data_IF_687471866151
#
_entry.id   IF_687471866151
#
_cell.length_a   1.000
_cell.length_b   1.000
_cell.length_c   1.000
_cell.angle_alpha   90.00
_cell.angle_beta   90.00
_cell.angle_gamma   90.00
#
_symmetry.space_group_name_H-M   'P 1'
#
loop_
_entity.id
_entity.type
_entity.pdbx_description
1 polymer ?
#
# COMPACT_ATOMS: atom_id res chain seq x y z
N UNK A 1 5.20 22.64 11.95
CA UNK A 1 6.19 21.64 11.73
C UNK A 1 6.63 21.28 10.68
N UNK A 2 7.75 21.46 9.82
CA UNK A 2 8.04 21.12 8.50
C UNK A 2 8.65 19.50 8.49
N UNK A 3 8.00 18.93 7.60
CA UNK A 3 8.53 17.10 7.01
C UNK A 3 9.83 17.92 6.56
N UNK A 4 10.80 17.08 6.91
CA UNK A 4 11.82 16.56 6.22
C UNK A 4 12.24 15.73 5.40
N UNK A 5 12.90 15.81 4.39
CA UNK A 5 13.06 15.42 3.57
C UNK A 5 13.79 14.34 3.53
N UNK A 6 13.30 12.98 3.25
CA UNK A 6 13.98 11.75 2.97
C UNK A 6 15.26 11.71 2.03
N UNK A 7 16.43 11.37 2.55
CA UNK A 7 17.64 11.74 1.49
C UNK A 7 17.28 10.58 0.46
N UNK A 8 17.90 11.20 -0.81
CA UNK A 8 17.95 10.20 -2.62
C UNK A 8 18.33 9.37 -1.88
N UNK A 9 19.81 9.08 -0.89
CA UNK A 9 20.17 7.50 -1.18
C UNK A 9 19.48 6.69 -0.27
N UNK A 10 18.61 7.29 0.36
CA UNK A 10 17.87 6.73 1.23
C UNK A 10 16.46 5.86 0.43
N UNK A 11 16.29 6.34 -0.41
CA UNK A 11 14.82 6.32 -1.37
C UNK A 11 15.79 5.77 -2.69
N UNK A 12 16.49 5.51 -3.15
CA UNK A 12 17.33 4.34 -3.40
C UNK A 12 17.85 3.37 -3.38
N UNK A 13 17.75 3.15 -1.94
CA UNK A 13 18.15 1.76 -1.24
C UNK A 13 16.82 1.63 -1.08
N UNK A 14 15.56 2.00 -0.76
CA UNK A 14 14.74 1.51 0.13
C UNK A 14 14.16 0.83 -1.47
N UNK A 15 14.03 1.76 -2.51
CA UNK A 15 13.27 0.75 -4.06
C UNK A 15 14.07 -0.48 -4.21
N UNK A 16 15.25 -0.44 -4.46
CA UNK A 16 16.40 -1.52 -4.40
C UNK A 16 15.86 -2.92 -3.31
N UNK A 17 15.84 -2.92 -2.21
CA UNK A 17 15.41 -3.32 -1.52
C UNK A 17 13.98 -3.88 -1.67
N UNK A 18 13.23 -3.21 -2.29
CA UNK A 18 11.81 -3.64 -2.23
C UNK A 18 12.03 -4.48 -3.15
N UNK A 19 12.76 -4.41 -4.60
CA UNK A 19 12.77 -5.02 -5.84
C UNK A 19 13.09 -6.25 -5.61
N UNK A 20 14.24 -6.60 -4.36
CA UNK A 20 15.12 -7.46 -4.09
C UNK A 20 14.38 -7.92 -3.49
N UNK A 21 13.37 -7.82 -2.55
CA UNK A 21 12.43 -8.80 -1.89
C UNK A 21 11.10 -9.32 -3.02
N UNK A 22 10.77 -8.70 -3.62
CA UNK A 22 9.86 -8.43 -4.80
C UNK A 22 10.34 -10.22 -5.59
N UNK A 23 11.55 -9.99 -5.97
CA UNK A 23 12.50 -11.18 -6.52
C UNK A 23 12.35 -12.08 -5.85
N UNK A 24 12.23 -11.88 -4.53
CA UNK A 24 12.47 -13.53 -3.75
C UNK A 24 11.33 -14.37 -3.99
N UNK A 25 10.07 -13.70 -4.58
CA UNK A 25 8.53 -14.25 -4.54
C UNK A 25 7.92 -14.30 -3.15
N UNK A 26 8.63 -14.42 -2.20
CA UNK A 26 7.92 -13.95 -1.19
C UNK A 26 6.54 -13.52 -1.11
N UNK A 27 6.13 -12.36 -1.89
CA UNK A 27 4.95 -11.78 -1.74
C UNK A 27 3.72 -12.44 -3.01
N UNK A 28 4.56 -13.60 -3.98
CA UNK A 28 3.47 -14.67 -4.76
C UNK A 28 2.54 -15.34 -4.10
N UNK A 29 2.44 -15.63 -2.50
CA UNK A 29 1.73 -16.43 -1.50
C UNK A 29 0.37 -16.11 -1.06
N UNK A 30 -0.18 -16.73 -1.56
CA UNK A 30 -2.05 -15.89 -1.24
C UNK A 30 -2.18 -16.20 0.30
N UNK A 31 -1.56 -17.01 1.14
CA UNK A 31 -1.70 -16.43 2.64
C UNK A 31 -1.10 -15.94 2.94
N UNK A 32 0.47 -15.02 2.73
CA UNK A 32 0.89 -14.29 2.69
C UNK A 32 0.31 -12.87 2.66
N UNK A 33 -0.22 -12.73 1.65
CA UNK A 33 -1.31 -11.56 0.90
C UNK A 33 -2.16 -11.47 2.03
N UNK A 34 -3.33 -12.37 2.43
CA UNK A 34 -3.69 -12.56 3.46
C UNK A 34 -3.92 -12.22 5.21
N UNK A 35 -2.09 -13.01 5.62
CA UNK A 35 -1.91 -12.02 6.21
C UNK A 35 -1.59 -10.77 6.80
N UNK A 36 -1.10 -9.87 5.53
CA UNK A 36 -0.35 -8.96 5.54
C UNK A 36 -1.98 -7.73 5.37
N UNK A 37 -2.88 -8.20 5.03
CA UNK A 37 -4.08 -7.43 4.63
C UNK A 37 -4.56 -7.75 6.71
N UNK A 38 -4.76 -8.98 6.77
CA UNK A 38 -5.04 -8.88 8.35
C UNK A 38 -3.88 -8.15 9.61
N UNK A 39 -3.27 -8.40 9.42
CA UNK A 39 -1.91 -7.09 9.80
C UNK A 39 -2.37 -5.82 10.14
N UNK A 40 -2.99 -4.90 8.48
CA UNK A 40 -3.35 -3.81 8.07
C UNK A 40 -4.49 -3.74 9.04
N UNK A 41 -5.69 -4.56 8.73
CA UNK A 41 -6.79 -4.28 9.29
C UNK A 41 -6.33 -3.90 10.92
N UNK A 42 -5.57 -4.97 11.85
CA UNK A 42 -5.62 -4.52 13.07
C UNK A 42 -4.58 -3.39 13.28
N UNK A 43 -4.05 -3.40 12.57
CA UNK A 43 -3.26 -1.73 12.53
C UNK A 43 -4.31 -0.55 12.65
N UNK A 44 -4.71 -0.75 11.57
CA UNK A 44 -5.80 0.59 11.28
C UNK A 44 -6.90 0.71 12.77
N UNK A 45 -7.27 -0.28 13.31
CA UNK A 45 -8.08 -0.67 14.33
C UNK A 45 -7.31 0.25 15.72
N UNK A 46 -6.24 -0.43 15.70
CA UNK A 46 -5.13 0.36 16.54
C UNK A 46 -4.75 1.60 16.83
N UNK A 47 -4.37 2.26 15.18
CA UNK A 47 -4.21 3.65 14.95
C UNK A 47 -5.18 4.46 15.08
N UNK A 48 -6.77 4.06 14.99
CA UNK A 48 -8.44 5.08 14.48
C UNK A 48 -7.79 6.50 15.03
N UNK A 49 -7.92 6.19 16.52
CA UNK A 49 -7.82 7.37 17.25
C UNK A 49 -6.46 8.30 17.23
N UNK A 50 -5.08 7.80 16.84
CA UNK A 50 -3.79 8.82 16.53
C UNK A 50 -4.31 9.47 15.19
N UNK A 51 -4.74 8.34 14.29
CA UNK A 51 -5.21 9.07 12.74
C UNK A 51 -6.01 9.94 12.69
N UNK A 52 -7.13 10.19 13.31
CA UNK A 52 -8.43 10.75 13.66
C UNK A 52 -7.52 12.18 14.37
N UNK A 53 -7.12 12.33 15.26
CA UNK A 53 -6.58 13.69 15.86
C UNK A 53 -5.61 14.27 15.42
N UNK A 54 -5.14 12.94 14.13
CA UNK A 54 -4.16 14.02 13.23
C UNK A 54 -4.50 14.98 12.50
N UNK A 55 -6.08 14.35 11.51
CA UNK A 55 -6.97 14.38 11.04
C UNK A 55 -7.66 15.90 11.52
N UNK A 56 -7.66 16.23 12.91
CA UNK A 56 -8.17 17.11 13.25
C UNK A 56 -6.70 18.00 13.82
N UNK A 57 -5.99 18.33 13.35
CA UNK A 57 -4.84 18.51 13.75
C UNK A 57 -4.50 19.63 12.60
N UNK A 58 -4.01 19.01 11.23
CA UNK A 58 -3.93 19.36 10.14
C UNK A 58 -5.11 19.77 9.18
N UNK A 59 -6.56 19.32 9.29
CA UNK A 59 -7.51 19.80 8.16
C UNK A 59 -9.05 20.01 9.16
N UNK A 60 -8.85 19.72 10.76
CA UNK A 60 -10.03 20.16 11.26
C UNK A 60 -10.99 19.47 11.08
N UNK A 61 -11.48 17.60 10.37
CA UNK A 61 -12.60 16.86 10.29
C UNK A 61 -12.23 16.34 11.92
N UNK A 62 -13.78 16.72 11.59
CA UNK A 62 -14.48 15.70 13.08
C UNK A 62 -13.69 13.97 12.74
N UNK A 63 -14.14 13.67 14.47
CA UNK A 63 -14.03 12.29 14.37
C UNK A 63 -14.51 11.86 13.59
N UNK A 64 -16.16 11.54 13.27
CA UNK A 64 -17.11 11.39 12.74
C UNK A 64 -16.87 11.71 11.22
N UNK A 65 -16.49 12.79 10.88
CA UNK A 65 -16.33 12.71 9.16
C UNK A 65 -14.76 12.09 8.93
N UNK A 66 -13.26 12.30 9.27
CA UNK A 66 -12.31 11.37 9.23
C UNK A 66 -13.13 9.74 9.43
N UNK A 67 -13.39 9.20 10.25
CA UNK A 67 -13.75 7.61 10.22
C UNK A 67 -15.06 7.70 9.08
N UNK A 68 -15.91 8.23 8.53
CA UNK A 68 -16.87 7.61 7.54
C UNK A 68 -15.91 8.17 6.16
N UNK A 69 -15.11 9.13 5.49
CA UNK A 69 -15.04 9.74 4.60
C UNK A 69 -13.56 8.85 4.25
N UNK A 70 -12.83 8.38 5.62
CA UNK A 70 -11.85 8.35 5.03
C UNK A 70 -11.06 6.52 5.53
N UNK A 71 -11.58 6.60 7.22
CA UNK A 71 -10.82 5.13 7.84
C UNK A 71 -12.07 4.12 7.60
N UNK A 72 -13.30 4.56 7.39
CA UNK A 72 -13.79 3.12 6.87
C UNK A 72 -13.96 2.56 5.98
N UNK A 73 -13.74 3.71 4.93
CA UNK A 73 -13.87 3.83 3.33
C UNK A 73 -12.44 2.18 3.06
N UNK A 74 -11.56 2.26 4.33
CA UNK A 74 -10.00 1.83 4.11
C UNK A 74 -10.27 0.51 4.23
N UNK A 75 -11.06 0.39 5.83
CA UNK A 75 -11.62 -0.81 6.25
C UNK A 75 -11.98 -1.62 5.40
N UNK A 76 -13.25 -1.25 4.73
CA UNK A 76 -14.07 -2.01 4.08
C UNK A 76 -13.66 -2.86 2.70
N UNK A 77 -12.29 -2.09 2.67
CA UNK A 77 -11.62 -2.39 0.96
C UNK A 77 -10.74 -3.68 1.52
N UNK A 78 -10.08 -3.50 2.82
CA UNK A 78 -9.35 -4.39 3.07
C UNK A 78 -9.92 -5.70 3.94
N UNK A 79 -11.72 -5.44 4.18
CA UNK A 79 -12.52 -6.92 4.28
C UNK A 79 -12.63 -7.23 3.28
N UNK A 80 -13.02 -6.54 1.64
CA UNK A 80 -13.37 -6.61 0.98
C UNK A 80 -11.95 -7.90 0.08
N UNK A 81 -11.06 -7.15 0.32
CA UNK A 81 -9.79 -8.24 -0.11
C UNK A 81 -9.26 -9.29 0.50
N UNK A 82 -9.72 -9.52 1.54
CA UNK A 82 -9.12 -10.78 2.42
C UNK A 82 -10.69 -11.85 1.82
N UNK A 83 -11.17 -11.29 1.80
CA UNK A 83 -12.31 -12.63 1.18
C UNK A 83 -12.58 -12.83 -0.37
N UNK A 84 -12.00 -12.02 -1.42
CA UNK A 84 -11.65 -12.15 -2.66
C UNK A 84 -10.46 -12.23 -3.33
N UNK A 85 -9.27 -12.21 -2.41
CA UNK A 85 -7.95 -12.24 -2.81
C UNK A 85 -7.62 -13.77 -3.90
N UNK A 86 -8.56 -14.68 -2.71
CA UNK A 86 -7.95 -15.91 -3.53
C UNK A 86 -8.93 -16.21 -4.77
N UNK A 87 -10.03 -15.76 -4.69
CA UNK A 87 -10.73 -15.98 -6.03
C UNK A 87 -9.98 -14.89 -7.50
N UNK A 88 -9.61 -14.15 -6.92
CA UNK A 88 -9.19 -13.04 -8.14
C UNK A 88 -7.64 -13.75 -8.46
N UNK A 89 -6.74 -13.97 -7.40
CA UNK A 89 -5.84 -14.63 -7.95
C UNK A 89 -5.65 -15.84 -8.80
N UNK A 90 -6.64 -16.68 -8.59
CA UNK A 90 -6.87 -17.92 -9.23
C UNK A 90 -6.83 -18.22 -10.89
N UNK A 91 -5.89 -19.27 -11.26
CA UNK A 91 -6.17 -19.72 -12.83
C UNK A 91 -7.10 -19.63 -13.35
N UNK A 92 -7.34 -19.18 -14.46
CA UNK A 92 -8.33 -19.13 -15.21
C UNK A 92 -8.21 -19.98 -16.49
N UNK A 93 -9.13 -20.97 -16.46
CA UNK A 93 -8.82 -22.11 -17.97
C UNK A 93 -8.94 -20.81 -19.20
N UNK A 94 -8.22 -21.14 -19.97
CA UNK A 94 -8.40 -21.07 -21.73
C UNK A 94 -8.67 -22.28 -22.58
N UNK A 95 -8.99 -21.56 -23.97
CA UNK A 95 -9.08 -22.31 -24.99
C UNK A 95 -7.59 -23.19 -25.13
N UNK A 96 -7.64 -24.35 -25.39
CA UNK A 96 -7.06 -25.15 -25.63
C UNK A 96 -6.81 -25.62 -26.82
N UNK A 97 -5.90 -25.31 -28.12
CA UNK A 97 -6.14 -25.94 -29.43
C UNK A 97 -6.16 -27.68 -29.37
N UNK A 98 -7.00 -28.24 -29.93
CA UNK A 98 -7.30 -29.80 -30.01
C UNK A 98 -5.83 -30.63 -30.05
N UNK A 99 -4.80 -29.54 -31.09
CA UNK A 99 -3.17 -30.55 -31.49
C UNK A 99 -2.58 -30.21 -30.37
N UNK A 100 -3.08 -29.68 -29.77
CA UNK A 100 -2.09 -29.35 -28.32
C UNK A 100 -2.87 -30.72 -27.48
N UNK A 101 -3.56 -32.24 -27.50
CA UNK A 101 -4.05 -32.73 -26.45
C UNK A 101 -2.60 -33.18 -26.22
N UNK A 102 -2.76 -33.86 -25.15
CA UNK A 102 -4.12 -33.70 -23.16
C UNK A 102 -3.16 -32.39 -22.44
N UNK A 103 -3.03 -31.39 -23.26
CA UNK A 103 -2.34 -29.86 -22.71
C UNK A 103 -3.25 -29.45 -22.42
N UNK A 104 -2.96 -28.46 -21.06
CA UNK A 104 -4.16 -27.84 -20.82
C UNK A 104 -3.42 -25.98 -20.57
N UNK A 105 -4.27 -25.27 -20.87
CA UNK A 105 -4.36 -23.84 -21.02
C UNK A 105 -4.51 -22.90 -20.18
N UNK A 106 -4.28 -22.18 -19.24
CA UNK A 106 -4.42 -21.39 -17.88
C UNK A 106 -4.05 -19.89 -18.23
N UNK A 107 -4.93 -19.08 -17.54
CA UNK A 107 -4.21 -17.39 -17.68
C UNK A 107 -3.98 -17.34 -16.20
N UNK A 108 -2.48 -16.61 -15.67
CA UNK A 108 -2.18 -16.92 -14.67
C UNK A 108 -2.13 -15.40 -14.52
N UNK A 109 -2.53 -14.74 -13.11
CA UNK A 109 -2.10 -13.19 -12.93
C UNK A 109 -0.83 -13.39 -12.44
N UNK A 110 0.06 -12.38 -12.59
CA UNK A 110 1.41 -11.78 -12.03
C UNK A 110 1.18 -10.13 -11.53
N UNK A 111 1.95 -10.29 -10.26
CA UNK A 111 1.92 -8.82 -9.64
C UNK A 111 3.45 -7.89 -10.36
N UNK A 112 3.19 -6.70 -10.51
CA UNK A 112 3.61 -5.69 -11.59
C UNK A 112 4.96 -5.30 -11.03
N UNK A 113 4.92 -5.39 -9.51
CA UNK A 113 6.80 -5.40 -9.04
C UNK A 113 6.71 -4.25 -7.66
N UNK A 114 7.16 -3.57 -7.65
CA UNK A 114 7.02 -2.16 -6.76
C UNK A 114 5.76 -1.17 -6.95
N UNK A 115 5.39 -0.82 -6.05
CA UNK A 115 4.18 0.20 -6.24
C UNK A 115 4.27 1.86 -5.73
N UNK A 116 4.31 2.29 -6.55
CA UNK A 116 5.08 3.85 -5.72
C UNK A 116 3.18 4.51 -5.81
N UNK A 117 2.83 5.05 -4.57
CA UNK A 117 1.44 5.42 -4.22
C UNK A 117 1.85 7.09 -3.85
N UNK A 118 1.76 7.65 -4.48
CA UNK A 118 1.28 9.36 -4.41
C UNK A 118 -0.11 10.19 -3.59
N UNK A 119 0.09 10.51 -2.27
CA UNK A 119 -1.62 10.82 -1.88
C UNK A 119 -1.37 12.35 -1.97
N UNK A 120 -2.49 12.79 -2.46
CA UNK A 120 -2.84 14.07 -1.89
C UNK A 120 -3.45 14.80 -0.63
N UNK A 121 -3.84 16.02 -0.31
CA UNK A 121 -4.02 16.49 1.20
C UNK A 121 -5.42 16.56 1.54
N UNK A 122 -6.36 15.90 0.56
CA UNK A 122 -7.50 16.30 1.05
C UNK A 122 -8.16 15.40 1.61
N UNK A 123 -8.18 14.38 1.34
CA UNK A 123 -8.36 12.96 2.18
C UNK A 123 -6.50 12.12 2.09
N UNK A 124 -6.12 12.73 3.07
CA UNK A 124 -4.85 11.68 2.81
C UNK A 124 -4.73 10.50 3.12
N UNK A 125 -5.41 10.18 4.08
CA UNK A 125 -5.37 8.60 4.73
C UNK A 125 -6.33 7.67 3.66
N UNK A 126 -6.98 7.74 3.41
CA UNK A 126 -7.86 6.97 2.20
C UNK A 126 -7.22 7.18 0.84
N UNK A 127 -6.91 8.01 0.39
CA UNK A 127 -5.66 8.08 -0.88
C UNK A 127 -4.73 7.72 -1.02
N UNK A 128 -3.90 7.63 0.36
CA UNK A 128 -3.22 6.62 0.38
C UNK A 128 -3.07 5.28 0.75
N UNK A 129 -3.98 4.88 1.91
CA UNK A 129 -3.92 4.03 2.17
C UNK A 129 -5.01 2.64 1.12
N UNK A 130 -5.68 2.92 0.36
CA UNK A 130 -6.81 1.95 -0.20
C UNK A 130 -6.05 1.80 -1.49
N UNK A 131 -5.31 2.41 -1.94
CA UNK A 131 -4.86 1.68 -3.38
C UNK A 131 -3.20 0.84 -2.44
N UNK A 132 -2.83 0.89 -1.55
CA UNK A 132 -1.90 0.26 -0.57
C UNK A 132 -2.83 -1.14 -0.80
N UNK A 133 -4.18 -0.97 -0.01
CA UNK A 133 -4.88 -3.01 0.04
C UNK A 133 -4.84 -3.18 -1.43
N UNK A 134 -5.34 -2.48 -2.31
CA UNK A 134 -4.44 -3.34 -3.76
C UNK A 134 -3.40 -3.43 -4.08
N UNK A 135 -2.45 -2.94 -4.00
CA UNK A 135 -0.76 -3.28 -3.80
C UNK A 135 -0.32 -4.51 -3.21
N UNK A 136 -1.43 -4.71 -1.80
CA UNK A 136 -0.94 -5.88 -0.83
C UNK A 136 -1.37 -7.18 -1.55
N UNK A 137 -2.92 -7.06 -2.03
CA UNK A 137 -3.69 -7.63 -2.75
C UNK A 137 -2.96 -8.53 -3.83
N UNK A 138 -2.43 -8.00 -4.65
CA UNK A 138 -1.63 -7.91 -5.90
C UNK A 138 -0.78 -8.95 -5.81
N UNK A 139 -0.38 -8.32 -4.85
CA UNK A 139 1.53 -8.88 -4.46
C UNK A 139 3.14 -8.28 -4.34
N UNK A 140 2.51 -7.12 -5.14
CA UNK A 140 3.31 -5.88 -5.22
C UNK A 140 3.83 -5.68 -3.25
N UNK A 141 5.06 -4.72 -3.62
CA UNK A 141 5.60 -3.88 -2.76
C UNK A 141 5.46 -2.84 -2.80
N UNK A 142 5.20 -1.81 -2.01
CA UNK A 142 4.82 -0.29 -1.88
C UNK A 142 5.61 0.69 -1.28
N UNK A 143 6.10 1.73 -2.35
CA UNK A 143 6.58 2.98 -1.54
C UNK A 143 5.44 3.73 -1.70
N UNK A 144 4.83 4.23 -0.55
CA UNK A 144 3.99 5.23 -0.03
C UNK A 144 4.71 6.53 0.06
N UNK A 145 3.99 7.95 -0.28
CA UNK A 145 4.67 9.28 -0.18
C UNK A 145 3.19 10.06 0.29
N UNK A 146 3.02 10.30 1.37
CA UNK A 146 2.22 11.00 1.97
C UNK A 146 2.44 12.52 1.48
N UNK A 147 0.96 13.42 1.40
CA UNK A 147 1.20 14.97 0.70
C UNK A 147 2.20 15.39 2.25
N UNK A 148 3.12 16.48 2.31
CA UNK A 148 3.96 16.97 3.09
C UNK A 148 2.56 18.52 3.20
N UNK A 149 1.58 18.82 3.01
CA UNK A 149 0.77 19.50 3.95
C UNK A 149 0.04 19.01 4.41
N UNK A 150 -0.05 18.00 5.04
CA UNK A 150 -0.93 17.44 5.88
C UNK A 150 0.18 16.46 6.94
N UNK A 151 1.29 17.47 7.71
CA UNK A 151 2.37 16.89 8.30
C UNK A 151 1.95 15.46 9.80
N UNK A 152 1.14 16.25 10.36
CA UNK A 152 0.67 15.06 11.23
C UNK A 152 0.32 14.11 10.90
N UNK A 153 -0.44 14.12 9.97
CA UNK A 153 -1.14 12.79 9.19
C UNK A 153 -0.10 12.02 8.90
N UNK A 154 0.16 12.78 8.12
CA UNK A 154 2.02 11.87 7.20
C UNK A 154 3.01 11.24 8.45
N UNK A 155 3.37 11.87 9.13
CA UNK A 155 3.68 11.10 10.57
C UNK A 155 2.98 9.81 11.41
N UNK A 156 1.81 10.36 11.34
CA UNK A 156 1.09 9.22 11.99
C UNK A 156 1.17 7.34 10.96
N UNK A 157 0.94 8.30 9.88
CA UNK A 157 1.13 7.32 9.05
C UNK A 157 2.21 6.52 9.06
N UNK A 158 3.23 7.23 8.67
CA UNK A 158 4.92 6.85 8.89
C UNK A 158 4.74 5.63 9.95
N UNK A 159 4.57 6.02 11.67
CA UNK A 159 4.11 5.71 12.53
C UNK A 159 3.86 4.22 12.38
N UNK A 160 2.57 4.41 11.68
CA UNK A 160 2.15 3.31 11.87
C UNK A 160 2.28 2.35 10.96
N UNK A 161 2.68 2.36 9.45
CA UNK A 161 3.63 1.40 8.62
C UNK A 161 5.08 0.90 9.26
N UNK A 162 5.43 1.75 9.86
CA UNK A 162 7.00 1.50 10.42
C UNK A 162 6.87 0.28 11.72
N UNK A 163 5.49 0.33 11.89
CA UNK A 163 5.48 -0.47 13.38
C UNK A 163 4.64 -2.27 12.36
N UNK A 164 4.13 -1.71 11.16
CA UNK A 164 3.05 -3.02 11.02
C UNK A 164 3.80 -3.67 9.56
N UNK A 165 4.56 -3.07 9.14
CA UNK A 165 5.50 -3.83 7.93
C UNK A 165 7.04 -3.50 7.70
N UNK A 166 7.85 -4.67 7.69
CA UNK A 166 9.02 -4.33 7.15
C UNK A 166 9.47 -3.19 5.60
N UNK A 167 10.52 -2.48 6.21
CA UNK A 167 10.44 -1.25 4.78
C UNK A 167 10.40 -2.07 3.45
N UNK A 168 11.17 -3.26 3.35
CA UNK A 168 11.29 -4.01 2.40
C UNK A 168 10.27 -4.17 1.60
N UNK A 169 9.19 -4.32 2.02
CA UNK A 169 7.77 -4.40 2.02
C UNK A 169 6.80 -3.60 1.87
N UNK A 170 6.82 -2.44 2.49
CA UNK A 170 6.22 -1.60 2.58
C UNK A 170 6.72 0.05 3.31
N UNK A 171 7.47 0.69 2.34
CA UNK A 171 7.77 2.08 3.04
C UNK A 171 7.42 2.97 2.93
N UNK A 172 7.39 4.06 3.46
CA UNK A 172 7.31 5.62 3.92
C UNK A 172 8.21 6.45 3.19
N UNK A 173 7.79 7.34 2.19
CA UNK A 173 9.09 8.34 1.77
C UNK A 173 8.69 9.58 2.43
N UNK A 174 8.98 10.56 3.18
CA UNK A 174 8.21 11.89 3.63
C UNK A 174 9.24 13.05 2.52
N UNK A 175 8.68 14.04 2.05
CA UNK A 175 9.16 15.29 1.45
C UNK A 175 8.21 15.92 0.26
N UNK A 176 8.58 16.91 -0.21
CA UNK A 176 8.47 17.99 -1.11
C UNK A 176 8.19 17.23 -2.55
N UNK A 177 8.19 18.51 -3.10
CA UNK A 177 7.95 17.92 -4.43
C UNK A 177 9.05 17.40 -5.34
N UNK A 178 10.38 17.90 -4.82
CA UNK A 178 11.96 17.00 -4.99
C UNK A 178 12.26 15.73 -4.77
N UNK A 179 11.44 15.07 -3.89
CA UNK A 179 11.28 13.75 -3.60
C UNK A 179 10.27 13.52 -4.57
N UNK A 180 9.04 13.97 -4.54
CA UNK A 180 7.88 13.19 -5.66
C UNK A 180 8.92 13.46 -6.92
N UNK A 181 9.51 13.82 -7.44
CA UNK A 181 10.16 13.87 -8.92
C UNK A 181 11.10 12.84 -8.93
N UNK A 182 12.20 12.47 -7.39
CA UNK A 182 13.16 11.40 -7.80
C UNK A 182 12.68 10.46 -7.37
N UNK A 183 11.40 9.90 -6.84
CA UNK A 183 11.22 9.05 -6.72
C UNK A 183 10.01 8.25 -8.00
N UNK A 184 9.76 9.33 -8.96
CA UNK A 184 9.20 9.13 -10.14
C UNK A 184 9.93 9.03 -11.75
N UNK A 185 11.16 9.28 -11.15
CA UNK A 185 12.18 8.89 -11.76
C UNK A 185 13.24 6.79 -11.44
N UNK A 186 12.29 6.75 -10.65
CA UNK A 186 13.06 5.24 -10.47
C UNK A 186 12.26 4.40 -11.57
N UNK A 187 13.22 3.51 -11.93
CA UNK A 187 12.82 2.72 -12.81
C UNK A 187 13.16 1.42 -12.31
#
# INVERSE_FOLDING_TARGET
MNLENTNIEVIDRIVADQMTYFHSGATLDIKFRKLMLKKFAAALDKWEKPLCDALWTDLHKSYEEAYLTELSIVKSEIRTHIRKVSTWAARKKARTPIKLFPSRSYIVKEPLGCSLIISPWNYPVQLLLNPLVGAISSGCTAVLKPSPYVPNVSRTIEEMISETFNEEYVAVVQGNRNVNTCLLEQR
#
